data_IF_816154485572
#
_entry.id   IF_816154485572
#
_cell.length_a   1.000
_cell.length_b   1.000
_cell.length_c   1.000
_cell.angle_alpha   90.00
_cell.angle_beta   90.00
_cell.angle_gamma   90.00
#
_symmetry.space_group_name_H-M   'P 1'
#
loop_
_entity.id
_entity.type
_entity.pdbx_description
1 polymer ?
#
# COMPACT_ATOMS: atom_id res chain seq x y z
N UNK A 1 -62.07 28.98 45.58
CA UNK A 1 -62.41 29.01 44.94
C UNK A 1 -61.16 28.56 43.56
N UNK A 2 -60.91 27.28 43.39
CA UNK A 2 -61.42 26.50 41.54
C UNK A 2 -60.79 27.01 40.52
N UNK A 3 -60.06 26.54 40.12
CA UNK A 3 -59.97 25.41 39.80
C UNK A 3 -58.62 25.11 39.15
N UNK A 4 -57.85 23.94 39.12
CA UNK A 4 -57.26 22.92 38.72
C UNK A 4 -57.22 23.24 37.02
N UNK A 5 -56.30 23.62 36.40
CA UNK A 5 -55.82 24.05 35.00
C UNK A 5 -54.89 22.15 35.12
N UNK A 6 -55.59 21.05 34.79
CA UNK A 6 -54.39 19.87 34.50
C UNK A 6 -53.79 20.19 33.04
N UNK A 7 -52.77 20.51 32.86
CA UNK A 7 -52.26 20.39 31.72
C UNK A 7 -51.31 18.90 32.01
N UNK A 8 -52.30 18.10 31.11
CA UNK A 8 -51.67 17.00 30.36
C UNK A 8 -50.32 16.86 29.54
N UNK A 9 -49.09 17.02 30.13
CA UNK A 9 -47.82 16.75 29.77
C UNK A 9 -47.75 15.42 28.65
N UNK A 10 -47.80 15.50 27.70
CA UNK A 10 -47.74 14.64 26.24
C UNK A 10 -46.14 14.76 26.38
N UNK A 11 -45.99 13.72 27.07
CA UNK A 11 -44.77 13.08 27.17
C UNK A 11 -44.41 12.53 25.37
N UNK A 12 -43.55 13.65 24.30
CA UNK A 12 -43.63 12.63 22.77
C UNK A 12 -41.83 12.30 22.80
N UNK A 13 -42.02 11.20 23.50
CA UNK A 13 -40.69 10.44 23.40
C UNK A 13 -40.52 9.87 21.90
N UNK A 14 -40.02 10.84 21.40
CA UNK A 14 -39.33 11.10 19.95
C UNK A 14 -38.19 9.57 19.89
N UNK A 15 -38.65 8.28 19.67
CA UNK A 15 -37.50 7.30 19.77
C UNK A 15 -37.00 7.59 18.29
N UNK A 16 -35.78 8.46 18.51
CA UNK A 16 -34.56 8.33 17.73
C UNK A 16 -33.99 6.69 17.28
N UNK A 17 -34.93 5.90 16.30
CA UNK A 17 -34.18 4.55 15.90
C UNK A 17 -33.23 5.33 15.59
N UNK A 18 -32.55 5.21 15.74
CA UNK A 18 -30.78 5.33 15.30
C UNK A 18 -30.31 3.79 14.73
N UNK A 19 -31.24 3.34 13.56
CA UNK A 19 -30.76 2.83 12.27
C UNK A 19 -28.99 2.80 12.66
N UNK A 20 -28.36 1.88 13.20
CA UNK A 20 -26.69 1.82 12.99
C UNK A 20 -27.06 0.83 11.46
N UNK A 21 -27.03 1.62 10.56
CA UNK A 21 -26.42 0.61 9.00
C UNK A 21 -25.48 0.22 8.95
N UNK A 22 -25.40 -1.08 9.62
CA UNK A 22 -24.07 -1.88 9.43
C UNK A 22 -23.72 -1.98 8.35
N UNK A 23 -23.31 -1.22 7.27
CA UNK A 23 -22.45 -1.16 5.70
C UNK A 23 -21.73 -2.65 5.90
N UNK A 24 -22.43 -3.55 6.18
CA UNK A 24 -21.03 -4.82 6.03
C UNK A 24 -20.56 -4.68 5.21
N UNK A 25 -19.54 -3.98 5.20
CA UNK A 25 -18.10 -4.40 4.15
C UNK A 25 -17.59 -5.52 3.83
N UNK A 26 -18.50 -5.92 3.26
CA UNK A 26 -18.09 -7.58 2.68
C UNK A 26 -16.61 -7.20 1.72
N UNK A 27 -15.81 -6.99 2.39
CA UNK A 27 -14.18 -6.62 2.04
C UNK A 27 -13.63 -7.79 1.03
N UNK A 28 -14.20 -7.76 -0.54
CA UNK A 28 -13.08 -8.36 -1.28
C UNK A 28 -11.98 -7.91 -0.58
N UNK A 29 -10.87 -9.13 -0.64
CA UNK A 29 -9.83 -8.72 -0.36
C UNK A 29 -8.88 -8.09 -1.67
N UNK A 30 -9.33 -6.74 -2.31
CA UNK A 30 -8.95 -6.08 -2.82
C UNK A 30 -7.46 -5.43 -2.29
N UNK A 31 -6.41 -6.26 -2.09
CA UNK A 31 -5.71 -5.43 -1.61
C UNK A 31 -4.87 -3.92 -1.73
N UNK A 32 -5.58 -2.81 -1.19
CA UNK A 32 -5.48 -1.47 -1.90
C UNK A 32 -3.88 -1.50 -2.37
N UNK A 33 -3.64 -1.17 -2.96
CA UNK A 33 -2.20 -1.08 -4.30
C UNK A 33 -1.48 0.29 -2.94
N UNK A 34 -2.33 0.78 -3.01
CA UNK A 34 -1.25 1.78 -2.47
C UNK A 34 -2.48 2.19 -0.10
N UNK A 35 -1.36 2.53 0.61
CA UNK A 35 -1.74 2.45 2.09
C UNK A 35 -1.54 3.71 3.11
N UNK A 36 -2.37 4.30 3.77
CA UNK A 36 -1.63 5.47 4.37
C UNK A 36 -1.39 4.90 5.91
N UNK A 37 -0.35 4.60 6.38
CA UNK A 37 -0.52 4.16 7.75
C UNK A 37 -0.54 5.88 8.92
N UNK A 38 -1.15 5.17 10.06
CA UNK A 38 -1.15 6.42 10.83
C UNK A 38 -0.26 7.41 11.42
N UNK A 39 0.60 6.54 11.12
CA UNK A 39 2.54 8.12 11.20
C UNK A 39 2.91 9.04 9.90
N UNK A 40 1.62 8.49 8.67
CA UNK A 40 1.38 9.07 7.96
C UNK A 40 3.04 8.46 6.82
N UNK A 41 3.03 7.14 7.00
CA UNK A 41 3.63 6.55 5.92
C UNK A 41 3.01 5.99 4.58
N UNK A 42 2.84 6.07 3.73
CA UNK A 42 2.32 5.33 2.40
C UNK A 42 3.11 3.90 2.07
N UNK A 43 2.45 2.77 2.33
CA UNK A 43 3.18 1.18 1.64
C UNK A 43 2.58 1.36 0.55
N UNK A 44 3.31 0.89 -0.77
CA UNK A 44 2.78 0.89 -1.91
C UNK A 44 3.35 -0.51 -2.36
N UNK A 45 1.80 -1.73 -2.33
CA UNK A 45 2.41 -3.40 -3.26
C UNK A 45 1.98 -3.33 -4.10
N UNK A 46 3.05 -3.76 -4.95
CA UNK A 46 3.43 -3.45 -6.63
C UNK A 46 2.79 -5.18 -6.86
N UNK A 47 2.29 -5.80 -6.22
CA UNK A 47 1.52 -7.20 -6.70
C UNK A 47 0.63 -7.17 -8.15
N UNK A 48 -0.21 -5.88 -8.03
CA UNK A 48 -1.28 -6.13 -9.05
C UNK A 48 -0.52 -4.88 -10.08
N UNK A 49 0.36 -4.30 -9.55
CA UNK A 49 1.13 -2.82 -10.58
C UNK A 49 1.69 -3.51 -11.72
N UNK A 50 2.76 -4.50 -11.29
CA UNK A 50 3.41 -5.31 -12.12
C UNK A 50 2.97 -6.96 -11.88
N UNK A 51 1.77 -7.18 -12.50
CA UNK A 51 1.57 -8.10 -12.73
C UNK A 51 1.95 -9.05 -13.97
N UNK A 52 2.27 -8.83 -14.53
CA UNK A 52 2.95 -8.73 -15.77
C UNK A 52 4.41 -8.90 -15.89
N UNK A 53 4.98 -8.20 -14.80
CA UNK A 53 6.55 -8.35 -14.57
C UNK A 53 7.32 -9.30 -13.88
N UNK A 54 7.67 -10.29 -14.75
CA UNK A 54 8.06 -11.55 -14.12
C UNK A 54 9.67 -11.23 -14.16
N UNK A 55 10.64 -11.98 -13.00
CA UNK A 55 11.69 -12.53 -13.14
C UNK A 55 11.99 -13.62 -13.78
N UNK A 56 12.96 -14.44 -13.12
CA UNK A 56 13.69 -15.69 -13.48
C UNK A 56 12.33 -16.82 -13.76
N UNK A 57 11.63 -17.24 -12.48
CA UNK A 57 10.67 -18.07 -12.18
C UNK A 57 9.36 -17.20 -12.01
N UNK A 58 8.95 -16.13 -11.69
CA UNK A 58 7.75 -16.03 -11.21
C UNK A 58 7.79 -14.35 -11.02
N UNK A 59 6.83 -13.93 -10.96
CA UNK A 59 6.97 -12.26 -10.41
C UNK A 59 7.52 -12.46 -9.07
N UNK A 60 7.77 -10.84 -9.26
CA UNK A 60 8.50 -10.72 -7.84
C UNK A 60 7.76 -8.89 -6.93
N UNK A 61 6.98 -9.65 -6.31
CA UNK A 61 5.85 -8.33 -5.47
C UNK A 61 7.17 -7.60 -4.63
N UNK A 62 6.81 -6.52 -4.10
CA UNK A 62 7.04 -5.56 -3.84
C UNK A 62 6.70 -4.83 -2.98
N UNK A 63 6.65 -4.32 -1.59
CA UNK A 63 6.25 -3.58 -0.55
C UNK A 63 6.92 -2.25 -0.54
N UNK A 64 6.60 -0.84 -0.80
CA UNK A 64 7.70 0.23 -0.88
C UNK A 64 6.73 1.21 0.25
N UNK A 65 7.76 1.76 0.96
CA UNK A 65 7.85 2.55 2.14
C UNK A 65 8.02 3.58 1.84
N UNK A 66 6.90 4.61 1.65
CA UNK A 66 7.30 5.95 1.17
C UNK A 66 6.28 7.06 2.56
N UNK A 67 7.69 7.78 3.35
CA UNK A 67 7.37 9.01 4.38
C UNK A 67 8.13 10.49 3.79
N UNK A 68 7.16 11.48 3.75
CA UNK A 68 7.78 13.11 3.39
C UNK A 68 8.38 12.67 2.32
N UNK A 69 7.64 12.08 1.11
CA UNK A 69 8.36 11.85 -0.21
C UNK A 69 9.44 11.51 -0.10
N UNK A 70 10.08 10.67 0.97
CA UNK A 70 10.93 9.90 0.76
C UNK A 70 11.11 8.32 0.86
N UNK A 71 11.88 7.26 -0.02
CA UNK A 71 11.69 6.06 0.37
C UNK A 71 12.09 5.50 1.52
N UNK A 72 11.46 5.00 2.62
CA UNK A 72 12.38 4.52 3.71
C UNK A 72 13.10 3.59 3.39
N UNK A 73 12.26 2.34 2.68
CA UNK A 73 12.59 1.03 2.54
C UNK A 73 11.83 0.44 1.43
N UNK A 74 12.26 -0.94 1.05
CA UNK A 74 11.91 -1.71 -0.34
C UNK A 74 11.51 -2.80 0.27
N UNK A 75 10.73 -3.62 0.07
CA UNK A 75 10.63 -5.22 0.95
C UNK A 75 9.74 -5.89 -0.19
N UNK A 76 10.75 -7.15 -0.51
CA UNK A 76 10.63 -7.96 -1.62
C UNK A 76 8.93 -8.86 -0.68
N UNK A 77 8.06 -9.09 -1.37
CA UNK A 77 7.38 -10.02 -0.88
C UNK A 77 7.46 -11.41 -1.37
N UNK A 78 6.71 -12.47 -0.88
CA UNK A 78 6.69 -13.99 -1.18
C UNK A 78 6.63 -13.74 -2.87
N UNK A 79 7.58 -15.02 -3.28
CA UNK A 79 7.69 -14.99 -4.62
C UNK A 79 8.10 -16.43 -4.70
N UNK A 80 8.52 -17.12 -5.79
CA UNK A 80 8.70 -18.28 -6.52
C UNK A 80 10.55 -18.47 -6.91
N UNK A 81 10.60 -16.88 -6.78
CA UNK A 81 12.11 -16.89 -7.49
C UNK A 81 12.90 -18.00 -6.76
N UNK A 82 14.32 -18.37 -7.19
CA UNK A 82 15.54 -19.15 -6.53
C UNK A 82 16.15 -18.25 -5.48
N UNK A 83 16.27 -19.07 -4.43
CA UNK A 83 16.45 -18.64 -3.30
C UNK A 83 17.81 -17.75 -3.45
N UNK A 84 18.74 -18.70 -3.22
CA UNK A 84 20.17 -18.59 -3.94
C UNK A 84 19.94 -17.32 -4.62
N UNK A 85 19.34 -16.99 -5.77
CA UNK A 85 20.03 -15.54 -6.37
C UNK A 85 19.34 -14.48 -6.46
N UNK A 86 17.73 -14.81 -5.73
CA UNK A 86 17.37 -13.76 -5.71
C UNK A 86 17.57 -13.25 -3.79
N UNK A 87 18.26 -14.03 -2.95
CA UNK A 87 18.71 -13.10 -1.94
C UNK A 87 19.60 -12.26 -2.25
N UNK A 88 20.40 -12.35 -3.59
CA UNK A 88 21.34 -11.25 -3.67
C UNK A 88 21.22 -10.16 -4.24
N UNK A 89 20.29 -10.37 -5.39
CA UNK A 89 19.33 -9.07 -5.69
C UNK A 89 18.35 -8.50 -4.38
N UNK A 90 18.27 -9.00 -3.36
CA UNK A 90 17.37 -8.06 -1.93
C UNK A 90 18.41 -7.64 -1.59
N UNK A 91 20.03 -8.00 -1.29
CA UNK A 91 20.79 -7.19 -0.51
C UNK A 91 21.13 -6.46 -1.74
N UNK A 92 21.83 -6.69 -2.87
CA UNK A 92 22.34 -5.71 -2.85
C UNK A 92 21.79 -4.27 -4.42
N UNK A 93 20.23 -4.79 -4.07
CA UNK A 93 19.65 -3.46 -4.74
C UNK A 93 18.58 -3.12 -3.91
N UNK A 94 17.20 -3.72 -2.47
CA UNK A 94 16.46 -2.93 -2.37
C UNK A 94 16.83 -1.65 -1.57
N UNK A 95 18.37 -1.56 -1.17
CA UNK A 95 18.75 -0.65 -0.40
C UNK A 95 18.79 0.51 -1.26
N UNK A 96 19.06 0.13 -2.51
CA UNK A 96 19.62 1.37 -3.16
C UNK A 96 18.96 2.85 -3.57
N UNK A 97 17.39 2.55 -3.56
CA UNK A 97 16.14 3.91 -3.10
C UNK A 97 15.83 4.02 -1.77
N UNK A 98 16.39 3.41 -0.45
CA UNK A 98 16.43 3.84 0.95
C UNK A 98 17.16 5.15 0.96
N UNK A 99 16.23 5.82 1.69
CA UNK A 99 16.27 7.57 2.01
C UNK A 99 16.36 8.38 1.00
N UNK A 100 15.73 8.17 -0.73
CA UNK A 100 15.95 8.62 -1.95
C UNK A 100 14.71 9.40 -1.84
N UNK A 101 14.70 11.02 -2.54
CA UNK A 101 13.24 11.80 -2.74
C UNK A 101 12.16 10.53 -3.85
N UNK A 102 11.58 10.69 -4.00
CA UNK A 102 10.50 9.88 -5.00
C UNK A 102 10.86 10.44 -6.40
N UNK A 103 10.62 11.44 -6.65
CA UNK A 103 10.58 12.25 -7.79
C UNK A 103 12.29 11.70 -8.27
N UNK A 104 13.44 11.41 -7.39
CA UNK A 104 14.93 10.89 -7.93
C UNK A 104 14.58 9.91 -7.72
N UNK A 105 14.30 8.78 -6.99
CA UNK A 105 14.24 7.54 -7.11
C UNK A 105 13.28 6.83 -8.02
N UNK A 106 12.44 7.51 -8.60
CA UNK A 106 12.00 6.78 -10.20
C UNK A 106 12.96 7.38 -11.40
N UNK A 107 13.25 8.41 -11.36
CA UNK A 107 14.87 8.05 -12.37
C UNK A 107 15.77 7.90 -12.25
N UNK A 108 16.22 6.89 -11.19
CA UNK A 108 17.65 5.81 -10.57
C UNK A 108 17.89 4.90 -11.45
N UNK A 109 18.81 5.03 -12.45
CA UNK A 109 18.98 3.56 -12.91
C UNK A 109 20.03 3.10 -11.80
N UNK A 110 19.85 2.05 -11.40
CA UNK A 110 20.14 0.82 -10.46
C UNK A 110 20.73 -0.50 -10.99
N UNK A 111 21.65 -0.73 -10.94
CA UNK A 111 22.73 -1.68 -11.53
C UNK A 111 22.60 -3.15 -11.50
N UNK A 112 21.91 -4.36 -12.24
CA UNK A 112 21.96 -5.74 -11.16
C UNK A 112 22.70 -6.46 -11.06
N UNK A 113 22.26 -7.68 -10.56
CA UNK A 113 23.27 -8.68 -10.05
C UNK A 113 23.88 -9.23 -11.30
N UNK A 114 24.97 -9.33 -11.34
CA UNK A 114 25.67 -10.67 -12.49
C UNK A 114 24.86 -11.82 -12.01
N UNK A 115 24.37 -12.64 -12.91
CA UNK A 115 23.96 -14.50 -12.86
C UNK A 115 22.43 -13.87 -12.52
N UNK A 116 21.86 -12.31 -12.00
CA UNK A 116 20.27 -12.50 -11.66
C UNK A 116 19.86 -11.29 -12.57
N UNK A 117 19.97 -11.19 -13.60
CA UNK A 117 19.73 -10.21 -14.06
C UNK A 117 18.03 -9.49 -14.84
N UNK A 118 17.45 -10.97 -15.20
CA UNK A 118 16.17 -11.06 -15.31
C UNK A 118 15.17 -10.91 -13.74
N UNK A 119 15.66 -11.18 -12.55
CA UNK A 119 15.02 -10.74 -11.62
C UNK A 119 15.30 -9.45 -10.72
N UNK A 120 16.68 -9.38 -11.35
CA UNK A 120 17.24 -7.79 -11.09
C UNK A 120 16.18 -6.70 -11.81
N UNK A 121 16.25 -6.94 -13.27
CA UNK A 121 15.15 -5.92 -14.05
C UNK A 121 13.82 -6.12 -13.24
N UNK A 122 13.24 -7.14 -13.62
CA UNK A 122 11.55 -7.36 -12.40
C UNK A 122 12.00 -6.40 -11.27
N UNK A 123 12.50 -6.68 -10.62
CA UNK A 123 12.60 -5.64 -9.27
C UNK A 123 12.86 -4.68 -9.62
N UNK A 124 13.24 -4.05 -10.23
CA UNK A 124 13.28 -2.47 -11.05
C UNK A 124 12.67 -1.96 -11.47
N UNK A 125 11.50 -2.45 -12.60
CA UNK A 125 10.37 -1.84 -12.87
C UNK A 125 9.37 -2.49 -11.77
N UNK A 126 9.03 -3.28 -10.67
CA UNK A 126 8.13 -2.69 -9.72
C UNK A 126 8.44 -1.82 -8.97
N UNK A 127 9.73 -1.36 -8.91
CA UNK A 127 10.28 -0.47 -7.53
C UNK A 127 9.38 1.42 -8.36
N UNK A 128 9.82 1.16 -9.82
CA UNK A 128 9.22 2.16 -10.55
C UNK A 128 7.66 2.11 -10.85
N UNK A 129 7.19 1.33 -11.48
CA UNK A 129 5.58 1.46 -11.25
C UNK A 129 5.08 2.03 -10.07
N UNK A 130 5.82 1.40 -8.93
CA UNK A 130 5.17 1.52 -7.46
C UNK A 130 5.33 3.45 -7.24
N UNK A 131 6.82 3.65 -7.54
CA UNK A 131 6.94 5.02 -7.05
C UNK A 131 6.01 6.17 -8.12
N UNK A 132 5.78 5.77 -9.13
CA UNK A 132 4.65 6.19 -10.31
C UNK A 132 3.63 6.82 -9.68
N UNK A 133 2.83 5.53 -9.42
CA UNK A 133 1.53 5.14 -9.01
C UNK A 133 1.84 6.23 -7.19
N UNK A 134 2.26 5.59 -7.04
CA UNK A 134 2.31 6.99 -5.42
C UNK A 134 2.69 8.24 -6.40
N UNK A 135 3.14 8.93 -6.79
CA UNK A 135 2.74 9.95 -7.45
C UNK A 135 1.93 10.33 -7.98
N UNK A 136 1.08 9.64 -8.67
CA UNK A 136 -0.25 9.73 -9.41
C UNK A 136 -1.49 10.18 -8.45
N UNK A 137 -1.03 9.67 -6.98
CA UNK A 137 -2.71 9.13 -6.33
C UNK A 137 -2.14 9.77 -5.34
N UNK A 138 -1.24 10.70 -4.35
CA UNK A 138 -0.67 10.86 -3.04
C UNK A 138 -1.64 12.21 -2.83
#
# INVERSE_FOLDING_TARGET
>A
MKRTGFIMTICCTLMVIATLGTTAFAGKNQSSVMTKMADGTYVVNTTTLASDVKGYRSTTPLNIYIKNGKVEKVEALKNQETPKYFVQVKNAILAKWNGQKVAKAVKMKVDGVTGATMSSDAVKENVKRGLEYYQKNK
#
